data_IF_610929792668
#
_entry.id   IF_610929792668
#
_cell.length_a   1.000
_cell.length_b   1.000
_cell.length_c   1.000
_cell.angle_alpha   90.00
_cell.angle_beta   90.00
_cell.angle_gamma   90.00
#
_symmetry.space_group_name_H-M   'P 1'
#
loop_
_entity.id
_entity.type
_entity.pdbx_description
1 polymer ?
#
# COMPACT_ATOMS: atom_id res chain seq x y z
N UNK A 1 5.91 11.91 8.33
CA UNK A 1 6.06 12.52 6.52
C UNK A 1 7.66 11.62 7.02
N UNK A 2 8.71 11.19 5.28
CA UNK A 2 10.50 10.74 5.62
C UNK A 2 9.85 11.68 3.95
N UNK A 3 11.48 11.95 3.80
CA UNK A 3 11.65 12.63 2.37
C UNK A 3 12.58 10.67 2.16
N UNK A 4 12.42 10.66 0.78
CA UNK A 4 12.76 9.23 0.09
C UNK A 4 13.81 10.09 -0.79
N UNK A 5 13.45 11.00 -1.79
CA UNK A 5 14.13 11.12 -2.94
C UNK A 5 14.04 12.80 -2.68
N UNK A 6 15.46 14.05 -3.26
CA UNK A 6 15.30 15.34 -3.10
C UNK A 6 16.50 15.14 -3.68
N UNK A 7 17.04 16.68 -4.01
CA UNK A 7 18.57 17.14 -4.25
C UNK A 7 19.35 17.34 -3.32
N UNK A 8 20.30 17.13 -3.30
CA UNK A 8 21.51 17.26 -2.02
C UNK A 8 21.59 18.47 -1.07
N UNK A 9 21.29 20.25 -1.91
CA UNK A 9 20.94 20.94 -1.33
C UNK A 9 19.95 21.62 -1.77
N UNK A 10 19.32 22.87 -1.13
CA UNK A 10 18.01 23.41 -1.22
C UNK A 10 18.53 24.75 -1.47
N UNK A 11 18.03 25.12 -2.86
CA UNK A 11 18.39 25.89 -3.69
C UNK A 11 17.80 27.17 -3.67
N UNK A 12 16.13 26.18 -4.25
CA UNK A 12 14.76 27.17 -4.27
C UNK A 12 14.03 26.62 -3.32
N UNK A 13 12.62 27.05 -3.01
CA UNK A 13 11.87 26.60 -2.44
C UNK A 13 10.68 25.51 -3.08
N UNK A 14 10.68 25.85 -4.58
CA UNK A 14 10.03 25.18 -5.46
C UNK A 14 11.23 24.03 -5.50
N UNK A 15 11.74 23.78 -5.51
CA UNK A 15 13.03 22.48 -5.11
C UNK A 15 12.28 20.82 -5.13
N UNK A 16 11.74 19.96 -5.93
CA UNK A 16 10.89 19.14 -5.35
C UNK A 16 11.63 18.22 -4.86
N UNK A 17 10.91 17.62 -4.05
CA UNK A 17 11.33 16.20 -3.16
C UNK A 17 10.31 15.25 -3.03
N UNK A 18 10.34 13.74 -3.47
CA UNK A 18 9.38 13.00 -3.07
C UNK A 18 9.28 12.07 -1.45
N UNK A 19 8.55 12.55 -1.40
CA UNK A 19 7.84 12.15 0.06
C UNK A 19 7.05 10.59 0.65
N UNK A 20 7.21 10.39 1.61
CA UNK A 20 6.48 9.24 2.24
C UNK A 20 5.95 9.49 3.36
N UNK A 21 4.58 9.40 3.02
CA UNK A 21 3.28 8.93 4.15
C UNK A 21 3.37 8.35 5.22
N UNK A 22 4.31 8.10 6.17
CA UNK A 22 4.78 7.55 7.17
C UNK A 22 3.31 6.42 7.86
N UNK A 23 2.35 7.66 7.87
CA UNK A 23 1.28 7.09 8.65
C UNK A 23 0.18 6.48 8.22
N UNK A 24 0.50 6.91 6.20
CA UNK A 24 -0.76 6.83 5.47
C UNK A 24 0.37 5.72 4.82
N UNK A 25 0.88 5.70 4.12
CA UNK A 25 1.79 4.45 3.22
C UNK A 25 2.04 5.28 1.58
N UNK A 26 1.47 6.03 1.50
CA UNK A 26 0.98 7.29 -0.35
C UNK A 26 2.56 8.18 -0.13
N UNK A 27 2.53 8.19 -1.47
CA UNK A 27 3.92 9.19 -1.56
C UNK A 27 3.06 10.13 -2.79
N UNK A 28 3.92 11.22 -2.89
CA UNK A 28 3.79 12.31 -3.47
C UNK A 28 5.43 13.14 -3.60
N UNK A 29 5.07 14.04 -5.02
CA UNK A 29 6.24 14.90 -5.12
C UNK A 29 5.46 16.33 -4.86
N UNK A 30 5.98 16.92 -3.83
CA UNK A 30 5.83 17.99 -2.98
C UNK A 30 6.85 19.00 -3.10
N UNK A 31 7.19 21.08 -3.61
CA UNK A 31 8.12 21.73 -3.52
C UNK A 31 8.32 21.69 -2.02
N UNK A 32 9.46 22.20 -1.56
CA UNK A 32 10.42 22.41 -0.29
C UNK A 32 9.37 23.22 0.67
N UNK A 33 8.71 24.20 -0.36
CA UNK A 33 7.77 25.50 0.54
C UNK A 33 6.81 24.31 1.38
N UNK A 34 6.50 23.08 1.16
CA UNK A 34 5.39 21.96 1.81
C UNK A 34 6.04 21.23 2.82
N UNK A 35 7.05 21.25 2.50
CA UNK A 35 8.34 20.57 3.89
C UNK A 35 8.69 21.27 5.15
N UNK A 36 8.50 20.80 5.75
CA UNK A 36 9.03 21.24 7.48
C UNK A 36 9.68 20.86 8.43
N UNK A 37 10.52 20.83 9.13
CA UNK A 37 11.22 19.53 10.25
C UNK A 37 10.03 19.62 11.10
N UNK A 38 10.20 17.65 11.75
CA UNK A 38 9.40 17.75 12.21
C UNK A 38 9.45 17.96 13.74
N UNK A 39 8.78 17.93 14.34
CA UNK A 39 8.24 18.30 15.96
C UNK A 39 9.14 17.24 16.62
N UNK A 40 10.32 17.15 17.35
CA UNK A 40 10.38 15.82 18.05
C UNK A 40 9.38 15.14 19.21
N UNK A 41 8.45 15.92 19.31
CA UNK A 41 7.07 15.52 20.21
C UNK A 41 6.95 14.24 19.18
N UNK A 42 6.29 14.38 17.74
CA UNK A 42 6.06 13.54 16.79
C UNK A 42 6.64 12.28 16.60
N UNK A 43 7.93 12.89 16.14
CA UNK A 43 8.94 11.79 15.75
C UNK A 43 9.68 11.00 16.77
N UNK A 44 8.93 10.75 17.63
CA UNK A 44 8.95 9.69 18.63
C UNK A 44 7.74 8.43 18.66
N UNK A 45 6.85 8.43 17.70
CA UNK A 45 5.67 7.55 17.71
C UNK A 45 6.23 7.06 16.42
N UNK A 46 5.98 5.28 16.66
CA UNK A 46 6.26 4.81 15.18
C UNK A 46 5.27 5.08 14.30
N UNK A 47 5.63 4.82 12.51
CA UNK A 47 5.01 4.77 11.94
C UNK A 47 3.76 4.02 11.51
N UNK A 48 2.47 4.66 11.42
CA UNK A 48 1.06 3.87 11.56
C UNK A 48 1.21 3.13 10.43
N UNK A 49 1.43 3.38 9.34
CA UNK A 49 1.20 2.48 7.62
C UNK A 49 2.44 1.20 7.86
N UNK A 50 1.74 0.10 7.94
CA UNK A 50 2.44 -1.46 7.85
C UNK A 50 2.15 -1.84 6.52
N UNK A 51 3.12 -1.86 5.52
CA UNK A 51 3.48 -2.63 4.60
C UNK A 51 3.22 -4.23 4.29
N UNK A 52 1.99 -4.45 3.34
CA UNK A 52 1.54 -5.69 3.67
C UNK A 52 1.32 -6.16 1.85
N UNK A 53 1.37 -7.50 1.87
CA UNK A 53 0.53 -8.03 0.85
C UNK A 53 -0.19 -9.14 1.15
N UNK A 54 -1.63 -9.04 0.11
CA UNK A 54 -2.57 -9.82 0.01
C UNK A 54 -2.22 -11.70 -0.06
N UNK A 55 -2.26 -12.13 0.94
CA UNK A 55 -2.09 -13.87 0.94
C UNK A 55 -2.76 -14.36 -0.27
N UNK A 56 -2.92 -15.80 -0.76
CA UNK A 56 -2.99 -16.60 -1.22
C UNK A 56 -4.22 -16.58 -3.11
N UNK A 57 -3.31 -14.65 -2.98
CA UNK A 57 -3.97 -14.51 -4.43
C UNK A 57 -2.67 -14.01 -5.38
N UNK A 58 -3.00 -14.29 -6.58
CA UNK A 58 -2.23 -13.60 -7.58
C UNK A 58 -2.88 -12.81 -8.63
N UNK A 59 -2.75 -11.29 -8.82
CA UNK A 59 -3.10 -10.69 -9.97
C UNK A 59 -2.56 -11.04 -10.76
N UNK A 60 -3.50 -10.76 -12.08
CA UNK A 60 -2.66 -10.15 -13.33
C UNK A 60 -1.92 -8.74 -13.46
N UNK A 61 -1.48 -8.33 -14.57
CA UNK A 61 -0.34 -7.23 -14.14
C UNK A 61 -1.55 -6.14 -15.10
N UNK A 62 -1.92 -4.75 -14.50
CA UNK A 62 -2.12 -3.67 -15.38
C UNK A 62 -2.37 -3.56 -16.85
N UNK A 63 -1.69 -4.26 -17.44
CA UNK A 63 -1.77 -4.67 -18.62
C UNK A 63 -2.24 -5.78 -19.77
N UNK A 64 -2.32 -6.73 -18.43
CA UNK A 64 -2.77 -8.37 -18.74
C UNK A 64 -4.01 -7.82 -19.03
N UNK A 65 -4.77 -9.28 -19.03
CA UNK A 65 -6.67 -9.12 -19.33
C UNK A 65 -7.03 -9.31 -17.84
N UNK A 66 -8.17 -8.23 -17.60
CA UNK A 66 -8.91 -8.38 -16.35
C UNK A 66 -7.69 -7.84 -15.38
N UNK A 67 -6.84 -6.98 -15.60
CA UNK A 67 -5.95 -6.28 -14.34
C UNK A 67 -6.48 -5.24 -14.12
N UNK A 68 -6.87 -4.43 -15.06
CA UNK A 68 -7.67 -3.17 -14.26
C UNK A 68 -8.62 -3.54 -13.92
N UNK A 69 -9.60 -4.35 -13.86
CA UNK A 69 -10.83 -4.88 -13.13
C UNK A 69 -10.38 -5.67 -11.60
N UNK A 70 -9.35 -6.09 -11.77
CA UNK A 70 -8.77 -6.37 -10.47
C UNK A 70 -8.13 -5.70 -9.63
N UNK A 71 -7.78 -4.66 -10.14
CA UNK A 71 -7.58 -3.58 -9.60
C UNK A 71 -8.58 -2.20 -8.94
N UNK A 72 -9.72 -2.29 -9.84
CA UNK A 72 -10.42 -1.52 -9.36
C UNK A 72 -11.44 -2.59 -8.20
N UNK A 73 -11.74 -3.43 -8.28
CA UNK A 73 -12.60 -4.57 -7.88
C UNK A 73 -11.75 -4.50 -6.20
N UNK A 74 -10.71 -4.33 -5.96
CA UNK A 74 -9.41 -4.65 -4.68
C UNK A 74 -10.26 -3.18 -4.28
N UNK A 75 -9.75 -2.25 -5.17
CA UNK A 75 -9.92 -1.03 -4.65
C UNK A 75 -11.91 -0.47 -4.12
N UNK A 76 -12.53 -0.71 -4.38
CA UNK A 76 -13.69 -0.85 -4.08
C UNK A 76 -13.85 -1.60 -2.93
N UNK A 77 -13.56 -2.60 -2.66
CA UNK A 77 -13.78 -3.55 -1.23
C UNK A 77 -13.19 -3.12 -0.18
N UNK A 78 -11.77 -2.32 -0.72
CA UNK A 78 -11.15 -1.76 0.75
C UNK A 78 -11.42 -0.50 0.81
N UNK A 79 -11.82 -0.03 -0.49
CA UNK A 79 -11.31 1.67 -0.07
C UNK A 79 -13.02 2.28 -0.27
N UNK A 80 -13.83 1.79 -0.68
CA UNK A 80 -15.37 2.62 -0.96
C UNK A 80 -15.62 2.55 0.12
N UNK A 81 -15.61 1.79 1.48
CA UNK A 81 -16.54 1.59 2.83
C UNK A 81 -14.91 2.27 3.99
N UNK A 82 -15.62 2.81 5.29
CA UNK A 82 -14.95 2.69 5.75
C UNK A 82 -15.06 1.85 7.36
N UNK A 83 -14.49 0.00 5.92
CA UNK A 83 -15.10 -1.09 6.62
C UNK A 83 -13.27 -1.54 7.52
N UNK A 84 -13.75 -2.08 8.38
CA UNK A 84 -12.55 -2.53 9.22
C UNK A 84 -12.67 -3.65 8.75
N UNK A 85 -11.05 -4.60 8.69
CA UNK A 85 -11.07 -5.91 7.96
C UNK A 85 -10.00 -6.36 9.48
N UNK A 86 -9.87 -7.63 9.92
CA UNK A 86 -9.05 -8.93 10.24
C UNK A 86 -8.20 -8.81 9.62
N UNK A 87 -7.03 -8.43 9.93
CA UNK A 87 -5.84 -9.06 9.30
C UNK A 87 -5.06 -10.32 10.16
N UNK A 88 -5.17 -11.45 9.45
CA UNK A 88 -4.39 -12.62 10.23
C UNK A 88 -2.73 -12.94 9.28
N UNK A 89 -1.53 -12.87 9.91
CA UNK A 89 -0.65 -12.94 9.53
C UNK A 89 -0.42 -14.13 9.11
N UNK A 90 -0.04 -14.38 7.72
CA UNK A 90 0.56 -15.68 7.49
C UNK A 90 1.79 -15.61 7.31
N UNK A 91 2.51 -14.89 6.54
CA UNK A 91 3.95 -15.05 6.88
C UNK A 91 4.88 -13.62 7.02
N UNK A 92 5.59 -13.61 7.42
CA UNK A 92 6.84 -12.29 7.79
C UNK A 92 7.80 -11.97 7.04
N UNK A 93 7.94 -11.51 5.97
CA UNK A 93 9.15 -11.37 4.37
C UNK A 93 9.76 -10.18 5.07
N UNK A 94 10.85 -10.78 5.80
CA UNK A 94 12.39 -10.15 5.96
C UNK A 94 13.29 -10.22 4.81
N UNK A 95 13.22 -10.81 3.73
CA UNK A 95 13.88 -10.58 2.64
C UNK A 95 14.46 -9.53 2.03
N UNK A 96 14.25 -8.38 2.73
CA UNK A 96 14.38 -6.89 2.35
C UNK A 96 14.31 -6.45 0.67
N UNK A 97 12.94 -7.27 -0.09
CA UNK A 97 13.18 -7.11 -1.14
C UNK A 97 13.52 -5.60 -1.33
N UNK A 98 14.47 -5.45 -2.31
CA UNK A 98 14.42 -4.19 -3.08
C UNK A 98 13.60 -3.70 -4.02
N UNK A 99 12.49 -3.79 -3.35
CA UNK A 99 11.15 -2.61 -4.51
C UNK A 99 11.51 -1.15 -3.91
N UNK A 100 12.26 -0.80 -5.19
CA UNK A 100 13.09 0.65 -5.12
C UNK A 100 12.76 1.98 -4.85
N UNK A 101 10.90 1.61 -4.16
CA UNK A 101 9.69 2.85 -3.00
C UNK A 101 9.10 1.82 -3.05
N UNK A 102 8.93 2.68 -1.36
CA UNK A 102 7.89 2.04 -0.56
C UNK A 102 7.81 1.52 0.86
N UNK A 103 8.24 2.03 2.26
CA UNK A 103 8.39 0.71 3.05
C UNK A 103 9.77 0.32 3.28
N UNK A 104 10.52 0.86 4.42
CA UNK A 104 11.35 0.46 4.99
C UNK A 104 11.16 -0.55 6.21
N UNK A 105 10.86 -1.35 5.98
CA UNK A 105 10.65 -2.64 6.71
C UNK A 105 10.15 -4.11 6.39
N UNK A 106 9.67 -4.94 7.25
CA UNK A 106 9.46 -6.20 6.84
C UNK A 106 7.82 -6.36 6.13
N UNK A 107 7.73 -6.96 4.79
CA UNK A 107 6.70 -6.89 4.30
C UNK A 107 5.38 -7.70 4.86
N UNK A 108 4.16 -7.69 5.81
CA UNK A 108 3.32 -8.71 6.01
C UNK A 108 2.75 -9.81 5.19
N UNK A 109 2.57 -10.94 5.00
CA UNK A 109 2.10 -11.34 3.95
C UNK A 109 0.45 -11.99 4.89
N UNK A 110 -0.54 -11.73 4.43
CA UNK A 110 -1.97 -11.11 5.34
C UNK A 110 -3.26 -11.58 4.52
N UNK A 111 -3.63 -12.23 5.25
CA UNK A 111 -5.30 -12.52 4.88
C UNK A 111 -6.51 -11.63 5.27
N UNK A 112 -6.94 -11.02 4.51
CA UNK A 112 -7.83 -9.74 5.07
C UNK A 112 -8.94 -10.07 5.33
N UNK A 113 -10.00 -10.64 6.11
CA UNK A 113 -11.52 -11.01 6.61
C UNK A 113 -12.32 -9.68 7.36
N UNK A 114 -13.21 -10.04 6.64
CA UNK A 114 -15.11 -9.04 7.06
C UNK A 114 -15.12 -9.69 8.31
N UNK A 115 -15.15 -9.12 9.09
CA UNK A 115 -15.52 -9.75 10.55
C UNK A 115 -16.77 -9.66 10.71
N UNK A 116 -17.87 -9.63 9.61
CA UNK A 116 -18.97 -9.56 9.81
C UNK A 116 -19.85 -10.52 9.41
N UNK A 117 -18.96 -10.59 7.52
CA UNK A 117 -19.48 -12.04 6.88
C UNK A 117 -18.33 -13.27 6.92
N UNK A 118 -17.22 -13.24 7.60
CA UNK A 118 -16.28 -13.80 8.20
C UNK A 118 -15.73 -14.02 6.33
N UNK A 119 -15.61 -13.58 5.25
CA UNK A 119 -15.27 -13.89 4.25
C UNK A 119 -14.09 -13.33 4.09
N UNK A 120 -13.46 -13.78 2.77
CA UNK A 120 -12.10 -13.15 2.64
C UNK A 120 -11.68 -12.43 1.47
N UNK A 121 -11.11 -11.20 1.41
CA UNK A 121 -10.58 -10.40 0.28
C UNK A 121 -10.33 -11.47 -0.68
N UNK A 122 -9.25 -12.42 -0.58
CA UNK A 122 -8.72 -13.12 -1.62
C UNK A 122 -9.26 -14.01 -2.25
N UNK A 123 -10.78 -14.93 -1.44
CA UNK A 123 -11.41 -15.48 -1.95
C UNK A 123 -12.68 -14.64 -2.90
N UNK A 124 -13.05 -13.49 -2.21
CA UNK A 124 -13.97 -12.51 -3.15
C UNK A 124 -13.47 -12.00 -4.53
N UNK A 125 -11.82 -11.99 -4.49
CA UNK A 125 -11.09 -11.85 -5.61
C UNK A 125 -11.03 -12.69 -6.33
N UNK A 126 -11.22 -14.18 -6.40
CA UNK A 126 -10.75 -15.14 -6.97
C UNK A 126 -12.18 -15.66 -7.43
N UNK A 127 -13.10 -15.19 -6.94
CA UNK A 127 -14.64 -15.06 -7.59
C UNK A 127 -14.38 -14.30 -8.85
N UNK A 128 -14.25 -13.05 -8.73
CA UNK A 128 -14.35 -11.63 -9.81
C UNK A 128 -13.39 -12.55 -11.01
N UNK A 129 -12.32 -12.90 -10.61
CA UNK A 129 -10.86 -12.99 -11.30
C UNK A 129 -11.32 -14.59 -12.31
N UNK A 130 -11.65 -15.48 -11.66
CA UNK A 130 -12.15 -16.56 -12.12
C UNK A 130 -13.18 -16.67 -13.00
N UNK A 131 -14.68 -16.29 -12.32
CA UNK A 131 -15.78 -15.80 -13.26
C UNK A 131 -15.76 -15.07 -14.93
N UNK A 132 -14.70 -13.71 -14.96
CA UNK A 132 -13.99 -13.85 -16.36
C UNK A 132 -13.13 -14.31 -16.85
N UNK A 133 -12.09 -15.20 -16.38
CA UNK A 133 -11.39 -16.28 -17.04
C UNK A 133 -12.12 -17.06 -17.59
N UNK A 134 -13.04 -17.62 -17.67
CA UNK A 134 -13.85 -18.54 -17.80
C UNK A 134 -14.62 -18.50 -18.91
N UNK A 135 -14.96 -17.48 -19.85
CA UNK A 135 -16.03 -17.10 -21.07
C UNK A 135 -14.67 -16.73 -22.10
N UNK A 136 -14.37 -18.21 -23.00
CA UNK A 136 -14.01 -18.13 -24.18
C UNK A 136 -13.59 -19.81 -23.96
#
# INVERSE_FOLDING_TARGET
MQIVNGPRAVDSVDDQFEVFYIDFGNQEVVPYNRIRPADPSVSSSPPLAQLCSLALIKVPGLEDDYGQEAAEYLSECLLSSSKQYRAMIEERDTSGGKVTRQGTGTVLIVTLVDPETESSISAAMLEVCAINCYIF
#
